data_IF_805553267938
#
_entry.id   IF_805553267938
#
_cell.length_a   1.000
_cell.length_b   1.000
_cell.length_c   1.000
_cell.angle_alpha   90.00
_cell.angle_beta   90.00
_cell.angle_gamma   90.00
#
_symmetry.space_group_name_H-M   'P 1'
#
loop_
_entity.id
_entity.type
_entity.pdbx_description
1 polymer ?
#
# COMPACT_ATOMS: atom_id res chain seq x y z
N UNK A 1 7.14 3.62 -11.62
CA UNK A 1 6.98 4.87 -12.42
C UNK A 1 7.68 5.11 -13.63
N UNK A 2 7.55 5.18 -14.48
CA UNK A 2 7.77 5.14 -16.02
C UNK A 2 9.60 6.21 -16.15
N UNK A 3 9.64 6.94 -15.49
CA UNK A 3 10.51 7.89 -15.59
C UNK A 3 11.72 7.83 -14.61
N UNK A 4 11.56 6.75 -13.74
CA UNK A 4 12.59 6.42 -12.63
C UNK A 4 14.28 6.18 -13.45
N UNK A 5 15.42 6.74 -13.32
CA UNK A 5 16.53 6.32 -13.56
C UNK A 5 16.73 4.96 -13.38
N UNK A 6 16.99 4.58 -14.42
CA UNK A 6 18.00 3.37 -14.15
C UNK A 6 19.08 3.26 -13.11
N UNK A 7 18.69 2.20 -12.29
CA UNK A 7 19.63 1.74 -10.76
C UNK A 7 19.63 2.54 -9.95
N UNK A 8 18.30 3.03 -9.86
CA UNK A 8 17.77 3.83 -8.65
C UNK A 8 18.10 3.22 -6.97
N UNK A 9 17.54 1.51 -6.95
CA UNK A 9 18.61 1.36 -6.52
C UNK A 9 19.46 0.42 -6.30
N UNK A 10 20.41 0.11 -7.09
CA UNK A 10 21.24 -0.62 -7.26
C UNK A 10 22.55 -0.14 -5.96
N UNK A 11 22.65 0.86 -5.64
CA UNK A 11 23.72 0.78 -4.49
C UNK A 11 22.72 1.09 -3.11
N UNK A 12 21.62 0.17 -3.00
CA UNK A 12 20.71 -0.42 -1.82
C UNK A 12 21.63 -1.63 -1.13
N UNK A 13 21.24 -1.52 0.06
CA UNK A 13 21.93 -2.52 0.40
C UNK A 13 20.86 -3.72 -0.37
N UNK A 14 22.23 -5.08 0.05
CA UNK A 14 21.30 -6.52 -0.21
C UNK A 14 19.80 -7.00 -0.02
N UNK A 15 18.79 -7.21 -0.53
CA UNK A 15 17.79 -7.77 0.15
C UNK A 15 16.78 -6.49 0.76
N UNK A 16 16.91 -5.17 0.54
CA UNK A 16 16.32 -4.18 1.39
C UNK A 16 14.92 -4.54 0.59
N UNK A 17 14.08 -4.05 1.47
CA UNK A 17 12.63 -3.96 0.80
C UNK A 17 12.09 -2.43 0.58
N UNK A 18 11.22 -2.03 -0.72
CA UNK A 18 10.56 -1.23 -1.19
C UNK A 18 9.28 -0.83 -0.27
N UNK A 19 9.11 0.18 0.85
CA UNK A 19 7.76 0.70 0.56
C UNK A 19 7.09 1.12 0.02
N UNK A 20 6.11 0.69 -0.95
CA UNK A 20 5.59 1.27 -1.70
C UNK A 20 3.94 2.17 -0.78
N UNK A 21 4.02 3.36 -1.27
CA UNK A 21 2.76 4.52 -0.60
C UNK A 21 1.87 4.79 -1.44
N UNK A 22 2.55 4.79 -2.65
CA UNK A 22 1.69 5.04 -3.97
C UNK A 22 0.37 4.70 -4.03
N UNK A 23 -0.19 5.63 -4.93
CA UNK A 23 -1.59 5.35 -5.03
C UNK A 23 -1.21 5.93 -6.59
N UNK A 24 -2.63 5.10 -8.07
CA UNK A 24 -2.70 5.25 -9.23
C UNK A 24 -4.05 6.21 -9.03
N UNK A 25 -3.83 7.36 -10.17
CA UNK A 25 -4.29 8.15 -10.03
C UNK A 25 -4.76 8.73 -11.51
N UNK A 26 -5.54 8.12 -12.83
CA UNK A 26 -5.32 7.81 -14.13
C UNK A 26 -5.99 9.30 -14.33
N UNK A 27 -6.85 9.94 -14.22
CA UNK A 27 -7.50 11.09 -14.53
C UNK A 27 -6.33 12.25 -14.15
N UNK A 28 -6.20 11.97 -12.91
CA UNK A 28 -5.67 13.48 -11.94
C UNK A 28 -4.21 13.53 -12.08
N UNK A 29 -3.30 12.44 -12.36
CA UNK A 29 -2.14 13.27 -12.71
C UNK A 29 -1.46 12.01 -13.24
N UNK A 30 -1.43 10.59 -13.24
CA UNK A 30 -0.88 9.54 -14.05
C UNK A 30 -0.56 9.20 -15.18
N UNK A 31 -2.23 9.32 -15.82
CA UNK A 31 -2.02 8.91 -16.91
C UNK A 31 -2.51 7.26 -17.32
N UNK A 32 -3.05 7.12 -18.66
CA UNK A 32 -3.56 5.41 -18.59
C UNK A 32 -2.23 5.09 -18.56
N UNK A 33 -2.13 3.49 -17.99
CA UNK A 33 -1.20 2.74 -17.59
C UNK A 33 -1.83 1.34 -18.05
N UNK A 34 -1.50 0.69 -19.21
CA UNK A 34 -2.34 -0.43 -20.24
C UNK A 34 -1.92 -1.33 -19.09
N UNK A 35 -0.84 -1.48 -18.71
CA UNK A 35 -0.79 -2.83 -17.47
C UNK A 35 -1.81 -3.04 -16.37
N UNK A 36 -2.07 -2.17 -15.77
CA UNK A 36 -2.68 -1.55 -14.82
C UNK A 36 -4.52 -1.26 -15.38
N UNK A 37 -4.68 -0.94 -16.27
CA UNK A 37 -6.38 -0.71 -16.68
C UNK A 37 -6.58 -2.52 -17.79
N UNK A 38 -5.64 -2.72 -18.76
CA UNK A 38 -5.93 -3.68 -19.79
C UNK A 38 -5.39 -5.31 -19.07
N UNK A 39 -4.52 -5.38 -18.59
CA UNK A 39 -4.35 -6.40 -18.21
C UNK A 39 -3.89 -6.99 -17.00
N UNK A 40 -4.77 -6.00 -16.12
CA UNK A 40 -5.58 -6.13 -14.56
C UNK A 40 -4.26 -6.45 -13.24
N UNK A 41 -3.09 -5.66 -13.76
CA UNK A 41 -2.01 -5.34 -12.65
C UNK A 41 -2.33 -4.73 -11.43
N UNK A 42 -2.17 -4.73 -10.15
CA UNK A 42 -2.24 -4.22 -9.10
C UNK A 42 -1.20 -2.91 -9.22
N UNK A 43 -1.58 -1.77 -8.56
CA UNK A 43 -0.65 -0.78 -8.62
C UNK A 43 1.05 -0.93 -8.25
N UNK A 44 0.58 -1.78 -7.20
CA UNK A 44 2.19 -2.05 -6.04
C UNK A 44 2.98 -3.42 -7.14
N UNK A 45 1.97 -4.12 -8.15
CA UNK A 45 2.54 -5.16 -8.71
C UNK A 45 3.04 -4.43 -9.63
N UNK A 46 2.77 -3.45 -10.18
CA UNK A 46 3.14 -2.85 -11.49
C UNK A 46 4.49 -1.59 -10.96
N UNK A 47 4.22 -1.74 -9.97
CA UNK A 47 5.92 -0.57 -9.29
C UNK A 47 6.69 -1.73 -9.11
N UNK A 48 6.68 -2.76 -8.58
CA UNK A 48 7.67 -4.03 -8.03
C UNK A 48 8.01 -4.44 -9.98
N UNK A 49 7.17 -4.51 -10.57
CA UNK A 49 7.97 -4.66 -12.21
C UNK A 49 8.97 -3.63 -13.22
N UNK A 50 8.19 -2.45 -12.51
CA UNK A 50 9.49 -0.99 -13.47
C UNK A 50 10.43 -1.20 -12.22
N UNK A 51 11.03 -1.57 -10.99
CA UNK A 51 12.09 -0.92 -10.03
C UNK A 51 12.38 -2.37 -10.51
N UNK A 52 12.29 -4.02 -10.42
CA UNK A 52 12.73 -4.81 -9.93
C UNK A 52 13.34 -5.50 -8.51
N UNK A 53 12.51 -4.49 -7.79
CA UNK A 53 12.77 -4.97 -6.33
C UNK A 53 11.84 -5.74 -5.77
N UNK A 54 11.73 -6.02 -4.39
CA UNK A 54 10.82 -6.31 -3.66
C UNK A 54 10.02 -5.54 -3.39
N UNK A 55 8.59 -5.65 -3.31
CA UNK A 55 7.84 -4.37 -2.65
C UNK A 55 6.91 -4.74 -1.75
N UNK A 56 6.76 -4.10 -0.60
CA UNK A 56 5.63 -3.92 0.20
C UNK A 56 4.55 -2.81 0.56
N UNK A 57 3.51 -2.86 0.02
CA UNK A 57 2.37 -1.60 0.19
C UNK A 57 2.09 -1.49 1.35
N UNK A 58 1.71 -0.36 1.66
CA UNK A 58 1.68 0.07 3.53
C UNK A 58 1.53 1.85 2.71
N UNK A 59 1.06 2.61 4.13
CA UNK A 59 0.85 3.81 3.78
C UNK A 59 0.36 4.29 3.10
N UNK A 60 -0.26 4.22 1.89
CA UNK A 60 -0.91 4.37 0.13
C UNK A 60 -2.27 5.06 0.97
N UNK A 61 -2.70 4.59 1.86
CA UNK A 61 -4.27 5.25 2.59
C UNK A 61 -4.19 6.36 3.93
N UNK A 62 -2.90 6.11 3.77
CA UNK A 62 -2.94 7.23 5.41
C UNK A 62 -2.38 8.77 5.19
N UNK A 63 -3.03 9.34 6.04
CA UNK A 63 -2.84 10.88 6.01
C UNK A 63 -1.23 11.11 6.52
N UNK A 64 -0.63 11.91 5.80
CA UNK A 64 0.87 12.60 6.03
C UNK A 64 0.92 12.47 7.96
N UNK A 65 0.19 13.95 7.94
CA UNK A 65 -0.58 14.33 9.52
C UNK A 65 -0.69 13.37 10.28
N UNK A 66 -1.74 12.08 10.06
CA UNK A 66 -2.07 11.15 11.13
C UNK A 66 -0.53 10.61 11.26
N UNK A 67 0.42 10.50 10.66
CA UNK A 67 1.96 9.65 10.91
C UNK A 67 2.31 10.34 12.17
N UNK A 68 2.02 11.87 11.85
CA UNK A 68 2.58 12.45 13.13
C UNK A 68 1.94 12.76 14.52
N UNK A 69 0.89 12.93 14.28
CA UNK A 69 -0.29 12.94 15.27
C UNK A 69 -0.84 12.16 15.85
N UNK A 70 -1.39 10.86 15.13
CA UNK A 70 -2.16 9.72 15.59
C UNK A 70 -1.90 8.66 16.16
N UNK A 71 0.05 8.19 16.45
CA UNK A 71 0.82 7.59 16.76
C UNK A 71 0.45 7.12 18.28
N UNK A 72 0.03 5.82 18.69
CA UNK A 72 -0.05 5.47 19.95
C UNK A 72 0.40 4.69 20.40
N UNK A 73 0.55 4.07 21.60
CA UNK A 73 1.59 3.04 22.43
C UNK A 73 0.60 1.51 22.10
N UNK A 74 1.15 0.63 21.93
CA UNK A 74 0.78 -0.73 21.49
C UNK A 74 -0.20 -1.34 22.95
N UNK A 75 -1.19 -1.76 22.25
CA UNK A 75 -2.74 -2.12 22.83
C UNK A 75 -3.77 -0.52 23.35
N UNK A 76 -3.35 0.48 22.87
CA UNK A 76 -4.50 1.40 22.99
C UNK A 76 -5.61 1.02 22.18
N UNK A 77 -6.91 1.57 22.36
CA UNK A 77 -8.03 1.06 22.21
C UNK A 77 -8.20 2.14 20.85
N UNK A 78 -7.50 3.59 20.84
CA UNK A 78 -7.87 4.54 19.29
C UNK A 78 -7.05 4.25 19.11
N UNK A 79 -5.83 3.27 19.02
CA UNK A 79 -4.99 2.77 17.91
C UNK A 79 -5.36 2.75 16.43
N UNK A 80 -4.91 3.11 15.63
CA UNK A 80 -4.94 3.42 14.09
C UNK A 80 -4.69 1.82 13.13
N UNK A 81 -5.17 1.36 12.29
CA UNK A 81 -4.38 0.26 11.69
C UNK A 81 -4.02 0.52 10.48
N UNK A 82 -3.17 0.47 9.84
CA UNK A 82 -2.52 0.11 8.56
C UNK A 82 -2.80 -1.43 7.99
N UNK A 83 -3.61 -1.38 6.62
CA UNK A 83 -3.23 -2.65 5.71
C UNK A 83 -1.50 -2.42 4.99
N UNK A 84 -1.51 -3.67 5.25
CA UNK A 84 0.20 -4.04 4.66
C UNK A 84 -0.22 -5.45 3.46
N UNK A 85 0.47 -5.38 2.28
CA UNK A 85 0.32 -6.22 1.50
C UNK A 85 1.99 -6.87 0.60
N UNK A 86 2.37 -7.70 0.74
CA UNK A 86 3.91 -8.18 -0.02
C UNK A 86 3.54 -9.18 -0.16
N UNK A 87 4.91 -9.92 -1.20
CA UNK A 87 4.84 -11.53 -1.53
C UNK A 87 6.46 -11.75 -0.68
N UNK A 88 6.96 -11.09 -0.17
CA UNK A 88 8.26 -11.41 0.79
C UNK A 88 8.04 -11.57 2.13
N UNK A 89 7.43 -12.78 2.92
CA UNK A 89 6.93 -12.64 4.24
C UNK A 89 7.67 -11.96 5.07
N UNK A 90 9.24 -12.01 4.97
CA UNK A 90 10.33 -11.27 6.04
C UNK A 90 10.71 -10.05 5.34
N UNK A 91 10.51 -9.61 4.47
CA UNK A 91 10.14 -8.06 4.19
C UNK A 91 8.64 -7.59 4.75
N UNK A 92 7.84 -8.02 4.52
CA UNK A 92 6.43 -7.69 4.91
C UNK A 92 6.32 -7.94 6.63
N UNK A 93 6.78 -9.02 7.08
CA UNK A 93 7.04 -8.51 8.62
C UNK A 93 7.91 -7.54 9.00
N UNK A 94 8.87 -7.04 8.99
CA UNK A 94 9.80 -5.49 9.05
C UNK A 94 8.97 -4.45 9.00
N UNK A 95 8.90 -4.71 7.75
CA UNK A 95 7.10 -3.16 7.57
C UNK A 95 6.21 -3.17 8.38
N UNK A 96 5.94 -4.46 8.54
CA UNK A 96 4.60 -4.69 10.11
C UNK A 96 5.23 -3.98 11.33
N UNK A 97 6.55 -4.64 11.96
CA UNK A 97 7.41 -4.27 12.94
C UNK A 97 7.47 -2.52 13.38
N UNK A 98 8.15 -2.41 11.75
CA UNK A 98 8.31 -0.74 11.54
C UNK A 98 7.26 -0.16 11.80
N UNK A 99 6.15 -0.25 11.52
CA UNK A 99 4.57 0.18 11.33
C UNK A 99 4.46 0.09 12.82
N UNK A 100 4.32 -1.23 13.60
CA UNK A 100 3.94 -0.90 15.24
C UNK A 100 5.16 -0.19 16.06
N UNK A 101 6.15 -0.11 15.68
CA UNK A 101 7.45 1.46 16.39
C UNK A 101 6.74 2.33 16.22
N UNK A 102 5.96 3.10 14.99
CA UNK A 102 5.76 4.07 15.11
C UNK A 102 4.25 4.40 15.70
N UNK A 103 4.02 3.58 15.93
CA UNK A 103 2.75 3.78 17.11
C UNK A 103 1.49 3.25 16.47
N UNK A 104 0.97 2.47 15.00
CA UNK A 104 0.37 1.96 14.54
C UNK A 104 0.13 0.42 14.73
N UNK A 105 -1.61 0.28 14.37
CA UNK A 105 -1.48 -1.74 14.11
C UNK A 105 -1.03 -1.38 12.69
N UNK A 106 -1.32 -3.12 12.31
CA UNK A 106 -1.80 -3.89 11.01
C UNK A 106 -2.53 -4.63 10.54
N UNK A 107 -2.94 -4.32 9.17
CA UNK A 107 -3.46 -5.57 8.94
C UNK A 107 -2.97 -6.25 7.37
N UNK A 108 -2.77 -7.65 7.94
CA UNK A 108 -1.73 -8.03 6.85
C UNK A 108 -2.96 -8.54 5.24
N UNK A 109 -2.65 -8.51 4.82
CA UNK A 109 -3.60 -7.93 3.20
C UNK A 109 -3.28 -9.15 1.81
N UNK A 110 -2.44 -10.23 2.35
CA UNK A 110 -1.79 -11.27 1.55
C UNK A 110 -0.50 -10.84 0.51
N UNK A 111 -0.59 -11.04 -0.79
CA UNK A 111 0.63 -10.35 -1.44
C UNK A 111 -0.25 -9.59 -2.07
N UNK A 112 0.88 -8.85 -3.08
CA UNK A 112 1.16 -7.73 -3.88
C UNK A 112 -0.69 -8.03 -5.15
N UNK A 113 -0.92 -8.93 -5.36
CA UNK A 113 -1.98 -9.41 -6.06
C UNK A 113 -3.02 -9.32 -5.29
N UNK A 114 -3.42 -9.15 -3.94
CA UNK A 114 -4.11 -8.76 -3.06
C UNK A 114 -4.07 -7.30 -2.83
N UNK A 115 -3.27 -6.37 -3.11
CA UNK A 115 -3.30 -5.35 -2.67
C UNK A 115 -4.16 -4.21 -3.26
N UNK A 116 -4.71 -4.96 -4.57
CA UNK A 116 -6.53 -4.08 -4.83
C UNK A 116 -7.18 -3.73 -3.38
N UNK A 117 -7.22 -4.48 -2.57
CA UNK A 117 -8.03 -4.24 -1.75
C UNK A 117 -8.22 -2.73 -0.74
N UNK A 118 -6.75 -2.03 -0.44
CA UNK A 118 -5.83 -1.13 -0.03
C UNK A 118 -5.97 0.06 -1.37
N UNK A 119 -6.60 -0.11 -2.56
CA UNK A 119 -6.36 1.38 -3.82
C UNK A 119 -7.20 2.23 -3.56
N UNK A 120 -7.01 3.61 -4.39
CA UNK A 120 -7.85 4.18 -4.21
C UNK A 120 -9.45 3.93 -4.59
N UNK A 121 -10.53 4.95 -4.15
CA UNK A 121 -12.37 4.29 -3.97
C UNK A 121 -12.43 3.23 -3.84
N UNK A 122 -11.49 2.21 -2.79
CA UNK A 122 -11.98 1.60 -2.32
C UNK A 122 -12.33 1.78 -0.40
N UNK A 123 -13.28 1.11 0.14
CA UNK A 123 -13.73 1.23 1.44
C UNK A 123 -12.39 2.08 2.58
N UNK A 124 -11.60 1.23 2.31
CA UNK A 124 -10.32 1.79 3.78
C UNK A 124 -9.54 2.90 3.06
N UNK A 125 -9.49 3.20 1.81
CA UNK A 125 -8.90 4.44 1.68
C UNK A 125 -8.82 5.36 2.08
N UNK A 126 -8.39 5.98 2.80
CA UNK A 126 -8.34 7.23 4.06
C UNK A 126 -8.83 6.97 5.13
N UNK A 127 -9.25 5.36 5.51
CA UNK A 127 -9.95 4.76 6.98
C UNK A 127 -9.17 5.05 7.97
N UNK A 128 -9.43 6.02 9.02
CA UNK A 128 -9.14 6.05 10.01
C UNK A 128 -9.76 4.99 10.96
N UNK A 129 -9.36 4.02 11.46
CA UNK A 129 -9.82 2.84 12.08
C UNK A 129 -8.87 1.96 12.63
N UNK A 130 -9.39 1.25 13.38
CA UNK A 130 -8.70 0.36 13.89
C UNK A 130 -8.85 -1.11 13.58
N UNK A 131 -8.12 -2.10 14.16
CA UNK A 131 -8.15 -3.54 13.18
C UNK A 131 -9.24 -4.00 12.49
N UNK A 132 -10.48 -4.19 13.34
CA UNK A 132 -11.78 -4.60 13.16
C UNK A 132 -11.88 -3.96 11.96
N UNK A 133 -12.50 -2.56 12.24
CA UNK A 133 -13.05 -1.93 10.61
C UNK A 133 -12.40 -2.15 9.90
N UNK A 134 -11.03 -1.80 9.86
CA UNK A 134 -10.05 -1.98 8.78
C UNK A 134 -9.95 -3.13 7.92
N UNK A 135 -10.27 -4.69 9.03
CA UNK A 135 -10.67 -5.82 8.18
C UNK A 135 -11.55 -6.19 7.39
N UNK A 136 -12.82 -5.43 7.97
CA UNK A 136 -14.07 -5.21 7.39
C UNK A 136 -14.01 -4.69 5.97
N UNK A 137 -13.53 -3.31 5.53
CA UNK A 137 -13.54 -2.31 5.08
C UNK A 137 -12.46 -3.16 4.02
N UNK A 138 -11.68 -4.21 3.91
CA UNK A 138 -10.64 -4.71 3.54
C UNK A 138 -11.72 -5.76 2.59
N UNK A 139 -12.32 -6.64 2.92
CA UNK A 139 -13.35 -7.74 2.50
C UNK A 139 -14.64 -6.75 2.11
N UNK A 140 -14.53 -5.83 1.78
CA UNK A 140 -15.95 -5.13 1.57
C UNK A 140 -15.00 -4.23 -0.10
N UNK A 141 -13.91 -4.49 -0.30
CA UNK A 141 -13.77 -4.02 -1.53
C UNK A 141 -14.22 -4.84 -2.47
N UNK A 142 -14.78 -3.94 -3.68
CA UNK A 142 -14.99 -4.29 -4.75
C UNK A 142 -13.44 -4.52 -5.44
N UNK A 143 -13.62 -4.97 -6.39
CA UNK A 143 -12.43 -5.83 -7.30
C UNK A 143 -12.50 -5.04 -9.06
N UNK A 144 -13.21 -4.48 -8.95
CA UNK A 144 -13.40 -3.74 -10.25
C UNK A 144 -13.14 -2.12 -9.57
N UNK A 145 -12.60 -1.06 -10.17
CA UNK A 145 -12.25 0.31 -9.98
C UNK A 145 -13.41 0.62 -10.23
N UNK A 146 -13.47 1.85 -9.58
CA UNK A 146 -15.05 2.90 -9.67
C UNK A 146 -14.27 3.93 -10.61
N UNK A 147 -15.67 3.90 -11.47
CA UNK A 147 -15.72 4.97 -12.96
C UNK A 147 -14.34 6.39 -12.41
N UNK A 148 -14.36 7.09 -11.60
CA UNK A 148 -13.29 7.99 -10.82
C UNK A 148 -11.83 7.24 -10.86
N UNK A 149 -11.62 6.22 -10.75
CA UNK A 149 -10.02 5.86 -10.95
C UNK A 149 -10.17 4.66 -11.55
N UNK A 150 -10.57 5.10 -12.76
CA UNK A 150 -10.25 3.91 -14.55
C UNK A 150 -9.82 5.23 -15.43
N UNK A 151 -8.61 4.73 -15.88
CA UNK A 151 -8.52 5.74 -17.55
C UNK A 151 -9.50 5.77 -18.43
#
# INVERSE_FOLDING_TARGET
VPNLPHGLVDQAAEGVAVIDTGNYYPKQRDGRIAAIEDEGLTESGWTARQIGHTVVKAFNGTYAQDILDRHRPAGAPDRLALPVAGDDEAAKRVVRELIDELGFDTVDTGGLDDSWRQQPGTPVYGLQKGVDEVTKALAQAPRERSADFRA
#
